data_IF_713395155924
#
_entry.id   IF_713395155924
#
_cell.length_a   1.000
_cell.length_b   1.000
_cell.length_c   1.000
_cell.angle_alpha   90.00
_cell.angle_beta   90.00
_cell.angle_gamma   90.00
#
_symmetry.space_group_name_H-M   'P 1'
#
loop_
_entity.id
_entity.type
_entity.pdbx_description
1 polymer ?
#
# COMPACT_ATOMS: atom_id res chain seq x y z
N UNK A 1 -15.44 -5.33 -22.55
CA UNK A 1 -14.29 -5.10 -21.42
C UNK A 1 -13.53 -5.85 -20.70
N UNK A 2 -12.56 -6.44 -20.79
CA UNK A 2 -11.85 -7.58 -19.96
C UNK A 2 -11.41 -6.82 -18.57
N UNK A 3 -11.92 -7.34 -17.47
CA UNK A 3 -11.98 -6.94 -16.30
C UNK A 3 -10.33 -7.42 -16.11
N UNK A 4 -9.09 -6.64 -16.42
CA UNK A 4 -7.93 -7.17 -15.27
C UNK A 4 -7.85 -7.96 -14.77
N UNK A 5 -8.09 -9.50 -14.29
CA UNK A 5 -7.81 -9.83 -13.57
C UNK A 5 -6.71 -9.76 -12.26
N UNK A 6 -6.99 -9.26 -11.63
CA UNK A 6 -5.51 -8.73 -10.23
C UNK A 6 -5.58 -10.32 -9.83
N UNK A 7 -4.03 -10.55 -9.68
CA UNK A 7 -3.61 -11.47 -9.66
C UNK A 7 -3.20 -11.56 -7.75
N UNK A 8 -4.38 -11.78 -6.98
CA UNK A 8 -4.09 -11.64 -5.46
C UNK A 8 -3.24 -12.07 -5.02
N UNK A 9 -2.87 -13.30 -5.01
CA UNK A 9 -1.22 -14.42 -5.01
C UNK A 9 -0.10 -13.01 -4.94
N UNK A 10 0.19 -12.38 -6.04
CA UNK A 10 0.98 -11.19 -6.06
C UNK A 10 0.84 -10.22 -5.50
N UNK A 11 -0.76 -9.98 -4.62
CA UNK A 11 -0.36 -8.60 -3.70
C UNK A 11 0.76 -8.46 -3.02
N UNK A 12 1.16 -7.24 -2.61
CA UNK A 12 2.29 -7.02 -1.49
C UNK A 12 1.52 -6.93 0.05
N UNK A 13 1.14 -8.15 0.51
CA UNK A 13 0.57 -8.41 1.87
C UNK A 13 1.52 -7.97 2.97
N UNK A 14 1.28 -7.36 4.10
CA UNK A 14 1.94 -6.99 5.18
C UNK A 14 2.22 -8.29 6.21
N UNK A 15 3.10 -9.37 5.75
CA UNK A 15 3.04 -10.90 6.37
C UNK A 15 2.56 -10.54 8.18
N UNK A 16 3.43 -9.45 8.79
CA UNK A 16 3.50 -9.50 9.88
C UNK A 16 2.02 -9.16 10.81
N UNK A 17 1.25 -8.30 9.72
CA UNK A 17 -0.46 -8.01 10.05
C UNK A 17 -1.53 -9.16 10.23
N UNK A 18 -0.63 -9.96 8.56
CA UNK A 18 -1.34 -11.34 8.09
C UNK A 18 -1.43 -12.25 9.38
N UNK A 19 -0.37 -11.97 9.90
CA UNK A 19 0.07 -13.38 10.91
C UNK A 19 -0.47 -12.54 12.45
N UNK A 20 -0.74 -11.21 12.85
CA UNK A 20 -1.37 -11.01 14.10
C UNK A 20 -2.74 -11.24 13.16
N UNK A 21 -3.36 -11.17 12.81
CA UNK A 21 -4.86 -11.70 11.95
C UNK A 21 -5.23 -13.08 12.44
N UNK A 22 -4.15 -13.78 11.98
CA UNK A 22 -4.07 -15.20 12.17
C UNK A 22 -4.11 -15.85 13.59
N UNK A 23 -3.34 -14.66 14.43
CA UNK A 23 -3.60 -14.87 15.76
C UNK A 23 -5.09 -14.14 16.49
N UNK A 24 -5.34 -13.54 16.21
CA UNK A 24 -7.06 -13.07 16.81
C UNK A 24 -7.83 -13.73 16.44
N UNK A 25 -7.60 -14.61 15.12
CA UNK A 25 -8.73 -15.65 14.83
C UNK A 25 -8.74 -16.91 15.53
N UNK A 26 -7.46 -17.18 15.83
CA UNK A 26 -7.14 -18.56 16.80
C UNK A 26 -7.33 -17.90 17.79
N UNK A 27 -7.47 -16.99 18.43
CA UNK A 27 -8.12 -16.69 20.02
C UNK A 27 -9.85 -16.70 19.69
N UNK A 28 -10.06 -16.69 18.93
CA UNK A 28 -11.93 -16.83 18.80
C UNK A 28 -12.36 -15.74 18.25
N UNK A 29 -11.66 -14.82 17.90
CA UNK A 29 -12.10 -13.56 17.20
C UNK A 29 -12.86 -13.91 15.50
N UNK A 30 -14.25 -13.05 15.72
CA UNK A 30 -14.59 -13.17 14.10
C UNK A 30 -13.73 -12.37 13.31
N UNK A 31 -13.26 -12.01 12.07
CA UNK A 31 -12.46 -11.49 11.73
C UNK A 31 -13.43 -10.85 10.07
N UNK A 32 -13.85 -9.63 9.72
CA UNK A 32 -14.76 -9.28 8.43
C UNK A 32 -13.55 -8.42 7.73
N UNK A 33 -13.40 -8.89 6.10
CA UNK A 33 -12.77 -7.55 5.29
C UNK A 33 -13.80 -6.60 5.19
N UNK A 34 -13.58 -5.11 5.37
CA UNK A 34 -14.20 -4.34 5.24
C UNK A 34 -13.49 -3.10 4.43
N UNK A 35 -13.89 -3.04 3.41
CA UNK A 35 -12.79 -2.18 1.96
C UNK A 35 -14.01 -1.82 0.97
N UNK A 36 -13.61 -0.36 0.58
CA UNK A 36 -14.15 0.55 -0.79
C UNK A 36 -14.13 -0.35 -2.18
N UNK A 37 -13.10 -1.29 -2.06
CA UNK A 37 -12.78 -2.00 -3.39
C UNK A 37 -14.18 -3.04 -4.01
N UNK A 38 -13.61 -3.12 -5.15
CA UNK A 38 -14.77 -3.87 -5.84
C UNK A 38 -14.72 -5.28 -5.09
N UNK A 39 -15.98 -5.61 -4.73
CA UNK A 39 -16.61 -7.49 -3.80
C UNK A 39 -16.08 -8.70 -4.64
N UNK A 40 -15.64 -8.48 -6.37
CA UNK A 40 -15.04 -9.70 -6.76
C UNK A 40 -13.85 -9.50 -6.24
N UNK A 41 -13.03 -8.53 -6.00
CA UNK A 41 -11.79 -8.43 -5.74
C UNK A 41 -11.87 -8.61 -4.40
N UNK A 42 -12.38 -8.15 -3.45
CA UNK A 42 -12.17 -8.55 -1.82
C UNK A 42 -13.05 -9.67 -1.64
N UNK A 43 -13.65 -10.13 -2.41
CA UNK A 43 -13.68 -11.72 -2.32
C UNK A 43 -12.68 -12.81 -2.42
N UNK A 44 -11.64 -12.33 -3.80
CA UNK A 44 -10.83 -13.28 -4.10
C UNK A 44 -9.63 -13.17 -3.26
N UNK A 45 -9.24 -11.81 -2.56
CA UNK A 45 -8.54 -11.41 -1.32
C UNK A 45 -8.42 -12.30 -0.08
N UNK A 46 -9.85 -12.62 0.28
CA UNK A 46 -10.40 -12.52 1.68
C UNK A 46 -10.19 -14.75 1.39
N UNK A 47 -10.90 -15.40 0.00
CA UNK A 47 -10.39 -16.74 -0.07
C UNK A 47 -8.89 -16.92 0.16
N UNK A 48 -8.05 -16.20 -0.89
CA UNK A 48 -6.41 -16.03 -0.85
C UNK A 48 -6.30 -16.34 0.36
N UNK A 49 -6.46 -15.40 1.44
CA UNK A 49 -5.94 -14.63 3.18
C UNK A 49 -6.48 -16.66 3.27
N UNK A 50 -7.98 -16.75 3.30
CA UNK A 50 -8.57 -17.99 4.52
C UNK A 50 -8.98 -17.38 6.09
N UNK A 51 -8.53 -16.06 6.13
CA UNK A 51 -8.83 -15.55 7.47
C UNK A 51 -10.23 -15.00 7.83
N UNK A 52 -11.04 -14.25 6.62
CA UNK A 52 -12.38 -13.55 7.24
C UNK A 52 -13.37 -14.79 6.83
N UNK A 53 -14.56 -14.39 7.87
CA UNK A 53 -15.76 -14.81 7.87
C UNK A 53 -16.45 -14.16 6.82
N UNK A 54 -16.55 -13.08 6.80
CA UNK A 54 -17.15 -12.44 5.47
C UNK A 54 -16.66 -11.25 4.77
N UNK A 55 -17.28 -10.47 4.30
CA UNK A 55 -16.66 -9.64 3.27
C UNK A 55 -17.61 -8.48 2.92
N UNK A 56 -17.30 -7.24 3.52
CA UNK A 56 -18.40 -5.74 3.34
C UNK A 56 -17.58 -5.09 2.41
N UNK A 57 -17.84 -4.76 1.26
CA UNK A 57 -17.13 -4.48 -0.09
C UNK A 57 -18.36 -3.22 -0.73
N UNK A 58 -17.34 -2.64 -1.61
CA UNK A 58 -18.56 -1.87 -2.59
C UNK A 58 -18.80 -2.88 -3.60
N UNK A 59 -19.93 -2.52 -4.00
CA UNK A 59 -20.95 -3.24 -5.39
C UNK A 59 -21.04 -2.12 -6.19
N UNK A 60 -20.95 -2.04 -7.40
CA UNK A 60 -21.25 -1.10 -8.35
C UNK A 60 -22.06 0.19 -8.28
N UNK A 61 -22.76 0.08 -7.38
CA UNK A 61 -23.94 1.26 -6.40
C UNK A 61 -24.07 1.77 -5.09
N UNK A 62 -23.49 1.27 -3.91
CA UNK A 62 -22.54 1.61 -3.51
C UNK A 62 -21.46 1.43 -3.19
N UNK A 63 -20.80 2.72 -2.59
CA UNK A 63 -18.99 3.12 -2.44
C UNK A 63 -19.10 2.17 -0.87
N UNK A 64 -18.36 1.50 -0.16
CA UNK A 64 -18.41 1.54 0.97
C UNK A 64 -16.91 2.67 1.67
N UNK A 65 -16.94 3.71 1.22
CA UNK A 65 -15.88 4.62 2.17
C UNK A 65 -16.36 5.40 3.33
N UNK A 66 -15.67 5.74 4.27
CA UNK A 66 -15.76 6.37 5.85
C UNK A 66 -17.00 6.05 6.25
N UNK A 67 -18.10 6.82 6.15
CA UNK A 67 -19.55 7.12 7.14
C UNK A 67 -20.32 5.41 6.31
N UNK A 68 -20.35 5.82 4.71
CA UNK A 68 -20.84 3.95 4.52
C UNK A 68 -20.26 2.91 4.93
N UNK A 69 -19.21 2.80 5.11
CA UNK A 69 -18.40 1.67 5.47
C UNK A 69 -18.98 1.83 6.81
N UNK A 70 -19.30 2.40 7.90
CA UNK A 70 -19.36 2.46 9.17
C UNK A 70 -21.04 2.05 9.07
N UNK A 71 -21.71 2.81 8.58
CA UNK A 71 -22.95 2.14 8.38
C UNK A 71 -23.18 0.70 7.99
N UNK A 72 -22.56 -0.18 7.09
CA UNK A 72 -22.45 -0.94 6.82
C UNK A 72 -22.31 -1.93 7.76
N UNK A 73 -21.04 -1.66 8.49
CA UNK A 73 -20.07 -2.07 9.58
C UNK A 73 -21.94 -2.43 10.86
N UNK A 74 -22.47 -1.08 11.04
CA UNK A 74 -22.93 -1.48 11.96
C UNK A 74 -23.65 -2.22 11.73
N UNK A 75 -24.94 -2.31 10.51
CA UNK A 75 -26.06 -2.73 10.37
C UNK A 75 -25.40 -4.26 9.87
N UNK A 76 -24.12 -4.91 10.11
CA UNK A 76 -23.74 -6.38 10.11
C UNK A 76 -23.19 -6.55 11.66
N UNK A 77 -23.08 -6.12 12.53
CA UNK A 77 -22.97 -5.85 13.80
C UNK A 77 -24.69 -6.21 14.51
N UNK A 78 -25.48 -5.58 13.93
CA UNK A 78 -26.51 -5.56 14.62
C UNK A 78 -27.12 -6.77 14.16
N UNK A 79 -27.46 -7.23 12.98
CA UNK A 79 -27.66 -8.73 12.22
C UNK A 79 -26.82 -9.69 12.93
N UNK A 80 -25.76 -9.64 13.32
CA UNK A 80 -25.04 -10.38 13.80
C UNK A 80 -25.24 -11.09 15.38
N UNK A 81 -26.00 -9.83 16.22
CA UNK A 81 -26.34 -9.48 17.81
C UNK A 81 -24.52 -9.10 18.39
N UNK A 82 -24.18 -8.16 17.77
CA UNK A 82 -23.02 -7.51 18.07
C UNK A 82 -22.61 -5.89 19.32
N UNK A 83 -22.38 -6.61 19.97
CA UNK A 83 -22.61 -4.74 20.72
C UNK A 83 -21.23 -3.87 20.21
N UNK A 84 -20.53 -4.63 19.57
CA UNK A 84 -19.09 -3.65 19.77
C UNK A 84 -18.37 -4.46 18.23
N UNK A 85 -17.54 -3.06 17.49
CA UNK A 85 -16.78 -3.95 16.91
C UNK A 85 -15.43 -3.47 17.40
N UNK A 86 -14.10 -3.96 16.62
CA UNK A 86 -12.72 -3.56 16.76
C UNK A 86 -12.30 -3.42 15.38
N UNK A 87 -11.43 -1.82 15.21
CA UNK A 87 -11.57 -1.81 13.67
C UNK A 87 -9.87 -1.48 13.41
N UNK A 88 -9.41 -2.09 12.13
CA UNK A 88 -7.68 -1.99 11.76
C UNK A 88 -8.28 -1.05 10.34
N UNK A 89 -7.63 -0.11 10.48
CA UNK A 89 -7.27 0.70 9.11
C UNK A 89 -5.94 1.85 9.20
N UNK A 90 -6.02 2.54 8.38
CA UNK A 90 -4.42 3.32 8.02
C UNK A 90 -4.88 4.67 7.57
N UNK A 91 -6.17 4.93 7.18
CA UNK A 91 -6.35 5.65 6.31
C UNK A 91 -7.08 7.54 7.04
N UNK A 92 -6.90 8.45 6.82
CA UNK A 92 -7.97 9.96 7.01
C UNK A 92 -9.26 9.68 7.54
N UNK A 93 -9.87 8.96 6.12
CA UNK A 93 -11.09 8.50 5.93
C UNK A 93 -11.39 7.31 7.04
N UNK A 94 -11.06 6.16 7.99
CA UNK A 94 -10.97 5.13 8.81
C UNK A 94 -10.91 5.95 10.09
N UNK A 95 -11.16 7.55 10.53
CA UNK A 95 -11.32 8.27 11.83
C UNK A 95 -12.31 8.24 12.59
N UNK A 96 -13.62 8.50 11.70
CA UNK A 96 -14.81 8.06 11.84
C UNK A 96 -14.57 6.57 12.39
N UNK A 97 -14.10 5.42 11.93
CA UNK A 97 -14.66 3.98 12.10
C UNK A 97 -13.94 4.22 13.20
N UNK A 98 -12.63 4.52 13.35
CA UNK A 98 -11.67 4.35 14.71
C UNK A 98 -12.45 4.71 15.90
N UNK A 99 -13.23 6.16 15.59
CA UNK A 99 -14.17 6.97 16.57
C UNK A 99 -15.09 6.21 16.88
N UNK A 100 -15.69 5.11 16.33
CA UNK A 100 -16.93 4.41 16.64
C UNK A 100 -16.57 3.26 16.81
N UNK A 101 -15.26 2.62 17.10
CA UNK A 101 -14.93 1.30 17.44
C UNK A 101 -14.60 1.39 18.81
N UNK A 102 -14.70 0.37 19.77
CA UNK A 102 -14.55 -0.03 20.81
C UNK A 102 -13.32 0.09 21.18
N UNK A 103 -12.12 -0.71 20.01
CA UNK A 103 -10.67 -0.72 20.11
C UNK A 103 -9.78 -0.22 18.52
N UNK A 104 -9.62 0.85 18.22
CA UNK A 104 -9.08 1.19 17.29
C UNK A 104 -7.32 0.32 17.25
N UNK A 105 -7.68 -0.16 15.74
CA UNK A 105 -6.11 -1.15 15.43
C UNK A 105 -5.39 0.02 14.44
N UNK A 106 -4.53 1.15 14.74
CA UNK A 106 -3.52 1.63 13.51
C UNK A 106 -2.72 0.82 13.06
N UNK A 107 -2.71 0.80 11.22
CA UNK A 107 -1.71 -0.18 10.61
C UNK A 107 -1.42 0.70 9.67
N UNK A 108 0.38 0.67 9.47
CA UNK A 108 0.84 1.60 8.66
C UNK A 108 0.05 2.48 8.25
N UNK A 109 -0.25 3.75 9.04
CA UNK A 109 -0.83 5.08 9.13
C UNK A 109 0.64 5.87 8.86
N UNK A 110 -0.30 7.42 7.97
CA UNK A 110 0.60 8.00 7.96
C UNK A 110 0.73 8.78 9.63
N UNK A 111 1.88 9.29 9.94
CA UNK A 111 2.36 9.89 11.32
C UNK A 111 1.39 11.08 11.52
N UNK A 112 0.59 11.71 10.52
CA UNK A 112 -0.86 12.69 11.15
C UNK A 112 -2.22 11.77 11.51
N UNK A 113 -2.63 10.91 10.57
CA UNK A 113 -3.43 10.13 11.02
C UNK A 113 -3.69 9.15 12.40
N UNK A 114 -1.70 8.38 12.68
CA UNK A 114 -1.86 8.25 14.05
C UNK A 114 -1.97 9.31 14.71
N UNK A 115 -1.78 10.44 15.04
CA UNK A 115 -1.91 11.08 16.11
C UNK A 115 -3.19 11.57 16.20
N UNK A 116 -3.87 12.64 14.83
CA UNK A 116 -5.32 12.07 15.19
C UNK A 116 -6.29 10.81 15.75
N UNK A 117 -6.31 9.65 15.27
CA UNK A 117 -6.22 8.65 16.44
C UNK A 117 -5.78 7.96 17.37
N UNK A 118 -4.90 8.48 17.82
CA UNK A 118 -4.20 8.54 19.49
C UNK A 118 -5.18 9.61 20.29
N UNK A 119 -5.63 10.30 19.70
CA UNK A 119 -6.67 11.74 20.08
C UNK A 119 -7.74 11.12 20.78
N UNK A 120 -8.53 10.20 20.10
CA UNK A 120 -9.66 9.21 20.15
C UNK A 120 -9.58 8.60 21.29
N UNK A 121 -8.44 8.48 21.90
CA UNK A 121 -8.29 7.33 23.30
C UNK A 121 -8.69 6.39 23.23
N UNK A 122 -8.88 5.47 22.10
CA UNK A 122 -9.05 4.02 21.66
C UNK A 122 -8.42 2.95 21.14
N UNK A 123 -7.27 3.79 20.87
CA UNK A 123 -6.32 3.37 20.31
C UNK A 123 -5.53 2.02 21.14
N UNK A 124 -5.76 0.37 21.00
CA UNK A 124 -5.41 -0.62 21.41
C UNK A 124 -4.03 -1.45 20.79
N UNK A 125 -3.34 -0.79 19.87
CA UNK A 125 -2.65 -1.41 19.15
C UNK A 125 -2.07 -0.61 17.90
N UNK A 126 -1.07 -0.36 17.25
CA UNK A 126 -0.59 0.38 16.58
C UNK A 126 0.43 -0.90 15.56
N UNK A 127 0.33 -1.19 14.82
CA UNK A 127 0.86 -2.25 14.03
C UNK A 127 2.07 -0.83 12.88
N UNK A 128 3.44 -0.72 13.05
CA UNK A 128 4.20 0.11 12.58
C UNK A 128 4.48 -0.25 11.14
N UNK A 129 4.44 0.79 9.84
CA UNK A 129 4.99 0.51 8.39
C UNK A 129 6.45 -0.32 8.89
N UNK A 130 6.82 -0.98 8.01
CA UNK A 130 8.25 -1.62 7.94
C UNK A 130 8.98 -0.60 7.29
N UNK A 131 10.13 -0.27 7.94
CA UNK A 131 10.64 0.88 6.95
C UNK A 131 11.41 0.04 5.38
N UNK A 132 11.18 0.92 4.32
CA UNK A 132 11.39 0.69 3.28
C UNK A 132 13.09 -0.37 2.98
N UNK A 133 13.11 -1.32 2.94
CA UNK A 133 14.42 -1.82 2.59
C UNK A 133 14.84 -1.42 1.20
N UNK A 134 16.21 -2.17 1.10
CA UNK A 134 16.98 -1.28 0.28
C UNK A 134 16.70 -2.06 -1.72
N UNK A 135 15.97 -3.25 -1.43
CA UNK A 135 15.46 -3.96 -2.43
C UNK A 135 14.16 -2.62 -2.65
N UNK A 136 13.57 -2.09 -2.26
CA UNK A 136 11.88 -1.04 -2.23
C UNK A 136 12.87 -0.07 -3.15
N UNK A 137 13.49 0.24 -2.93
CA UNK A 137 14.53 1.50 -3.04
C UNK A 137 15.22 1.12 -4.43
N UNK A 138 15.63 0.18 -4.52
CA UNK A 138 16.22 -0.15 -5.96
C UNK A 138 15.34 -0.49 -6.85
N UNK A 139 13.96 -1.30 -6.45
CA UNK A 139 12.78 -0.79 -7.45
C UNK A 139 12.31 0.19 -7.62
N UNK A 140 12.28 1.38 -6.70
CA UNK A 140 11.87 2.47 -6.87
C UNK A 140 12.34 3.27 -8.22
N UNK A 141 14.28 3.42 -7.73
CA UNK A 141 14.89 4.34 -8.56
C UNK A 141 14.80 3.10 -10.06
N UNK A 142 14.22 1.98 -10.44
CA UNK A 142 13.93 1.56 -11.81
C UNK A 142 15.81 0.96 -11.82
N UNK A 143 16.77 0.60 -10.96
CA UNK A 143 17.88 0.47 -11.49
C UNK A 143 18.21 -0.49 -12.49
N UNK A 144 17.35 -1.71 -13.21
CA UNK A 144 17.39 -2.16 -14.16
C UNK A 144 17.36 -1.36 -15.27
N UNK A 145 16.73 -0.76 -15.35
CA UNK A 145 17.19 0.51 -16.17
C UNK A 145 18.18 1.25 -16.79
N UNK A 146 18.62 1.13 -15.85
CA UNK A 146 20.25 1.94 -16.04
C UNK A 146 21.57 1.28 -17.11
N UNK A 147 21.08 0.31 -17.05
CA UNK A 147 21.37 -0.62 -18.06
C UNK A 147 21.69 0.30 -19.31
N UNK A 148 20.70 0.97 -19.65
CA UNK A 148 20.20 1.65 -20.85
C UNK A 148 21.15 2.75 -21.63
N UNK A 149 21.53 3.30 -19.77
CA UNK A 149 22.50 4.74 -19.57
C UNK A 149 24.04 4.38 -20.24
N UNK A 150 24.44 2.83 -20.31
CA UNK A 150 25.57 2.70 -20.39
C UNK A 150 26.49 3.26 -21.49
N UNK A 151 25.06 3.56 -22.46
CA UNK A 151 25.47 4.45 -23.89
C UNK A 151 26.62 6.11 -23.53
N UNK A 152 26.22 6.62 -22.19
CA UNK A 152 26.67 7.97 -21.57
C UNK A 152 28.64 7.17 -21.68
N UNK A 153 29.15 6.06 -21.48
CA UNK A 153 30.21 5.80 -21.52
C UNK A 153 30.97 5.41 -22.67
N UNK A 154 30.37 5.51 -23.81
CA UNK A 154 30.85 5.85 -25.07
C UNK A 154 31.47 6.54 -25.50
N UNK A 155 31.78 7.66 -25.28
CA UNK A 155 32.52 8.80 -25.51
C UNK A 155 33.42 8.62 -24.84
N UNK A 156 34.12 8.25 -23.42
CA UNK A 156 35.52 7.24 -23.04
C UNK A 156 35.92 6.57 -23.63
N UNK A 157 35.02 5.98 -24.44
CA UNK A 157 35.61 4.50 -24.96
C UNK A 157 36.22 4.84 -26.43
N UNK A 158 35.47 5.58 -26.95
CA UNK A 158 35.80 6.24 -28.62
C UNK A 158 36.61 6.83 -28.62
N UNK A 159 37.19 7.66 -27.52
CA UNK A 159 38.51 8.73 -27.21
C UNK A 159 39.70 7.78 -26.87
N UNK A 160 39.46 6.36 -26.73
CA UNK A 160 40.97 5.71 -25.93
C UNK A 160 41.33 6.06 -24.52
N UNK A 161 40.27 7.13 -23.62
CA UNK A 161 40.87 7.73 -22.36
C UNK A 161 40.44 6.53 -21.23
N UNK A 162 40.52 5.86 -21.73
CA UNK A 162 40.22 4.27 -20.36
C UNK A 162 41.19 4.54 -19.47
N UNK A 163 42.43 4.61 -19.86
CA UNK A 163 43.88 4.91 -19.05
C UNK A 163 43.59 5.79 -18.18
N UNK A 164 42.95 6.84 -18.44
CA UNK A 164 43.14 8.03 -17.64
C UNK A 164 42.04 8.13 -16.68
N UNK A 165 42.64 8.11 -15.38
CA UNK A 165 41.73 7.81 -14.02
C UNK A 165 41.19 8.95 -13.79
N UNK A 166 41.20 10.00 -14.44
CA UNK A 166 40.73 11.50 -14.55
C UNK A 166 38.75 11.22 -15.05
N UNK A 167 39.43 10.57 -16.53
CA UNK A 167 38.33 11.09 -17.41
C UNK A 167 37.70 9.46 -17.14
N UNK A 168 37.87 8.65 -16.75
CA UNK A 168 37.13 7.55 -16.17
C UNK A 168 35.93 7.89 -14.44
N UNK A 169 37.08 8.60 -13.73
CA UNK A 169 35.74 9.20 -12.73
C UNK A 169 34.57 9.89 -13.56
N UNK A 170 35.10 11.34 -14.16
CA UNK A 170 33.85 12.45 -14.86
C UNK A 170 33.11 11.59 -15.42
N UNK A 171 33.60 10.39 -16.43
CA UNK A 171 32.47 9.80 -17.05
C UNK A 171 31.97 8.91 -15.78
N UNK A 172 32.12 8.23 -14.59
CA UNK A 172 31.29 7.40 -13.78
C UNK A 172 30.41 8.47 -13.63
N UNK A 173 31.03 9.63 -12.70
CA UNK A 173 30.33 10.65 -12.45
C UNK A 173 28.73 11.09 -13.25
N UNK A 174 29.27 11.31 -14.55
CA UNK A 174 28.43 11.61 -15.80
C UNK A 174 26.87 10.71 -15.88
N UNK A 175 27.28 9.48 -15.72
CA UNK A 175 26.47 8.10 -15.88
C UNK A 175 25.42 8.18 -14.61
N UNK A 176 26.29 8.28 -13.43
CA UNK A 176 25.07 8.17 -12.30
C UNK A 176 24.24 9.73 -12.22
N UNK A 177 24.95 10.24 -12.40
CA UNK A 177 23.87 12.04 -12.52
C UNK A 177 22.73 11.51 -13.17
N UNK A 178 23.43 10.99 -14.91
CA UNK A 178 22.22 11.14 -15.65
C UNK A 178 21.51 9.56 -15.43
N UNK A 179 21.66 8.76 -14.85
CA UNK A 179 20.66 7.61 -14.07
C UNK A 179 20.06 8.31 -13.15
N UNK A 180 20.09 8.97 -11.96
CA UNK A 180 19.34 9.65 -10.87
C UNK A 180 18.38 10.78 -11.72
N UNK A 181 18.87 11.24 -12.57
CA UNK A 181 17.92 12.48 -12.67
C UNK A 181 17.17 11.56 -13.89
N UNK A 182 17.27 10.24 -14.66
CA UNK A 182 15.98 9.26 -14.97
C UNK A 182 15.32 9.02 -14.48
N UNK A 183 15.94 8.47 -12.99
CA UNK A 183 14.99 7.77 -12.09
C UNK A 183 13.80 8.79 -11.36
N UNK A 184 14.22 10.02 -11.01
CA UNK A 184 13.73 11.33 -10.64
C UNK A 184 12.68 11.53 -11.98
N UNK A 185 12.76 11.57 -12.72
CA UNK A 185 11.44 11.86 -13.98
C UNK A 185 11.12 10.37 -13.96
N UNK A 186 11.00 9.45 -13.56
CA UNK A 186 9.91 8.18 -13.61
C UNK A 186 9.04 8.46 -12.04
N UNK A 187 9.75 8.81 -10.94
CA UNK A 187 8.93 9.26 -10.02
C UNK A 187 8.33 10.26 -9.93
N UNK A 188 8.57 11.28 -10.52
CA UNK A 188 7.33 12.59 -11.40
C UNK A 188 6.24 12.04 -11.92
N UNK A 189 6.74 10.75 -12.60
CA UNK A 189 5.56 10.45 -13.48
C UNK A 189 4.50 9.30 -12.40
N UNK A 190 5.14 8.51 -11.78
CA UNK A 190 4.32 8.15 -11.01
C UNK A 190 3.49 8.83 -9.87
N UNK A 191 3.99 9.74 -9.63
CA UNK A 191 3.38 10.58 -8.51
C UNK A 191 2.14 11.16 -9.31
N UNK A 192 2.05 11.63 -10.37
CA UNK A 192 1.45 12.43 -11.27
C UNK A 192 -0.06 11.19 -11.44
N UNK A 193 0.56 10.16 -12.08
CA UNK A 193 -0.11 9.26 -12.64
C UNK A 193 -1.28 8.32 -11.16
N UNK A 194 -0.61 8.62 -10.22
CA UNK A 194 -1.48 8.36 -8.82
C UNK A 194 -2.49 9.09 -8.54
N UNK A 195 -2.83 10.34 -8.70
CA UNK A 195 -3.84 11.15 -8.80
C UNK A 195 -4.54 11.10 -9.65
N UNK A 196 -4.42 10.96 -11.35
CA UNK A 196 -5.34 9.91 -12.60
C UNK A 196 -5.85 8.78 -12.00
N UNK A 197 -5.28 8.22 -11.49
CA UNK A 197 -6.06 6.85 -11.02
C UNK A 197 -6.59 6.61 -10.02
N UNK A 198 -6.47 8.00 -9.13
CA UNK A 198 -7.30 7.65 -8.09
C UNK A 198 -8.50 9.36 -8.60
N UNK A 199 -8.90 9.41 -9.92
CA UNK A 199 -10.02 10.16 -10.36
C UNK A 199 -10.73 9.27 -11.04
N UNK A 200 -10.18 8.32 -11.64
CA UNK A 200 -10.77 6.86 -12.38
C UNK A 200 -10.40 5.48 -11.86
N UNK A 201 -11.52 5.75 -10.97
CA UNK A 201 -11.98 3.95 -10.39
C UNK A 201 -12.60 3.39 -11.49
N UNK A 202 -11.93 2.59 -12.21
CA UNK A 202 -12.45 1.81 -13.40
C UNK A 202 -12.94 0.64 -12.51
#
# INVERSE_FOLDING_TARGET
AQRASIDVASLPYDEGFVDWLREQSRGGRRIYLATAADVGVARRVAEHLGLFEGVLASDGTHNLKGPNKLAAIRAHCADAQADAFDYCGNGSEDLVLFAAARRAIVVNAAPAVLAAARGLGNVAHVVAAQPAGPRVWMRALRVHQWLKNLLVLVPLLTAFRVSDPMAVVEALIAFLAFCLVASGGYFVNDLLDLGADRRHPT
#
